data_IF_371963252652
#
_entry.id   IF_371963252652
#
_cell.length_a   1.000
_cell.length_b   1.000
_cell.length_c   1.000
_cell.angle_alpha   90.00
_cell.angle_beta   90.00
_cell.angle_gamma   90.00
#
_symmetry.space_group_name_H-M   'P 1'
#
loop_
_entity.id
_entity.type
_entity.pdbx_description
1 polymer ?
#
# COMPACT_ATOMS: atom_id res chain seq x y z
N UNK A 1 4.98 5.69 43.87
CA UNK A 1 5.75 6.87 43.22
C UNK A 1 5.79 7.01 41.71
N UNK A 2 5.19 7.83 40.95
CA UNK A 2 5.17 7.96 38.85
C UNK A 2 6.53 8.94 39.58
N UNK A 3 7.31 8.97 39.43
CA UNK A 3 8.54 10.11 39.17
C UNK A 3 8.06 10.36 37.30
N UNK A 4 7.85 11.45 37.37
CA UNK A 4 7.90 12.01 36.18
C UNK A 4 8.97 12.59 36.20
N UNK A 5 9.56 12.54 34.82
CA UNK A 5 11.33 13.11 34.41
C UNK A 5 11.17 14.62 34.54
N UNK A 6 11.38 15.12 35.61
CA UNK A 6 12.17 16.75 35.98
C UNK A 6 13.05 16.69 35.25
N UNK A 7 13.38 17.58 34.34
CA UNK A 7 14.26 18.54 33.56
C UNK A 7 15.79 17.65 33.97
N UNK A 8 16.27 16.62 33.98
CA UNK A 8 17.42 15.74 33.76
C UNK A 8 18.14 16.04 32.58
N UNK A 9 19.21 17.08 32.47
CA UNK A 9 20.05 17.39 31.47
C UNK A 9 20.75 16.31 30.54
N UNK A 10 20.97 16.56 29.53
CA UNK A 10 21.62 15.27 28.50
C UNK A 10 22.35 14.45 29.14
N UNK A 11 23.65 15.05 29.85
CA UNK A 11 24.96 14.61 31.02
C UNK A 11 24.60 13.49 31.86
N UNK A 12 22.94 14.31 32.69
CA UNK A 12 22.42 13.19 33.60
C UNK A 12 21.87 12.23 33.25
N UNK A 13 21.50 11.99 32.04
CA UNK A 13 20.75 10.48 31.94
C UNK A 13 22.30 9.84 31.29
N UNK A 14 23.01 9.98 30.52
CA UNK A 14 23.89 9.47 29.67
C UNK A 14 24.66 8.85 31.69
N UNK A 15 24.62 9.65 32.67
CA UNK A 15 25.22 9.07 33.71
C UNK A 15 24.38 7.91 34.66
N UNK A 16 23.28 8.48 34.32
CA UNK A 16 22.23 7.37 34.92
C UNK A 16 22.28 5.94 33.96
N UNK A 17 22.88 5.94 32.37
CA UNK A 17 22.88 5.01 31.79
C UNK A 17 24.59 3.98 31.95
N UNK A 18 25.10 4.56 32.73
CA UNK A 18 26.45 4.48 32.31
C UNK A 18 26.32 3.58 34.39
N UNK A 19 26.11 4.23 35.29
CA UNK A 19 25.37 3.90 36.80
C UNK A 19 24.44 3.24 36.95
N UNK A 20 23.23 3.03 35.75
CA UNK A 20 22.42 1.92 36.15
C UNK A 20 22.33 0.96 35.21
N UNK A 21 23.31 0.69 34.53
CA UNK A 21 23.54 -0.16 33.72
C UNK A 21 24.16 -1.61 34.20
N UNK A 22 25.36 -0.48 35.43
CA UNK A 22 25.88 -1.81 35.77
C UNK A 22 25.11 -2.33 37.15
N UNK A 23 24.16 -1.60 38.09
CA UNK A 23 22.81 -1.79 38.90
C UNK A 23 21.96 -2.72 38.30
N UNK A 24 21.71 -2.56 36.73
CA UNK A 24 20.40 -3.51 36.37
C UNK A 24 21.36 -4.85 36.16
N UNK A 25 22.27 -4.91 35.58
CA UNK A 25 23.30 -6.24 35.77
C UNK A 25 23.83 -6.76 37.10
N UNK A 26 23.75 -6.10 37.83
CA UNK A 26 24.10 -6.79 39.89
C UNK A 26 22.41 -7.53 39.97
N UNK A 27 21.52 -6.95 39.19
CA UNK A 27 20.28 -7.52 40.11
C UNK A 27 19.62 -8.45 38.71
N UNK A 28 20.13 -8.63 37.25
CA UNK A 28 19.01 -9.89 37.07
C UNK A 28 20.47 -11.08 37.07
N UNK A 29 21.35 -11.22 37.88
CA UNK A 29 21.83 -11.87 38.11
C UNK A 29 21.77 -12.82 39.22
N UNK A 30 20.99 -12.18 40.10
CA UNK A 30 20.41 -12.24 41.61
C UNK A 30 18.87 -12.22 41.66
N UNK A 31 18.22 -12.84 40.76
CA UNK A 31 16.53 -12.67 41.10
C UNK A 31 16.17 -14.00 39.84
N UNK A 32 15.46 -14.94 40.05
CA UNK A 32 14.77 -16.33 39.03
C UNK A 32 13.58 -15.77 39.03
N UNK A 33 13.52 -14.36 38.08
CA UNK A 33 12.44 -13.61 38.02
C UNK A 33 12.38 -12.66 37.41
N UNK A 34 13.46 -12.95 36.06
CA UNK A 34 14.32 -11.97 35.06
C UNK A 34 13.21 -11.10 33.84
N UNK A 35 11.24 -11.88 34.02
CA UNK A 35 10.31 -11.60 32.99
C UNK A 35 10.08 -10.47 33.45
N UNK A 36 9.85 -9.85 34.65
CA UNK A 36 8.90 -9.13 35.40
C UNK A 36 9.31 -7.56 35.66
N UNK A 37 10.20 -7.54 35.79
CA UNK A 37 11.25 -6.26 36.29
C UNK A 37 12.01 -5.12 34.96
N UNK A 38 11.78 -5.43 33.75
CA UNK A 38 12.46 -4.76 32.99
C UNK A 38 11.42 -4.38 32.66
N UNK A 39 10.09 -4.24 32.81
CA UNK A 39 9.01 -3.53 32.24
C UNK A 39 8.90 -2.20 32.51
N UNK A 40 9.82 -1.38 33.24
CA UNK A 40 9.29 0.05 33.52
C UNK A 40 9.87 1.38 33.49
N UNK A 41 10.79 1.46 32.32
CA UNK A 41 11.24 2.38 31.84
C UNK A 41 10.51 2.67 30.54
N UNK A 42 9.58 3.44 29.94
CA UNK A 42 8.60 3.56 29.27
C UNK A 42 9.70 4.60 28.06
N UNK A 43 10.51 3.83 27.89
CA UNK A 43 11.77 5.40 27.43
C UNK A 43 10.67 6.18 25.78
N UNK A 44 9.41 5.67 25.76
CA UNK A 44 8.55 6.48 24.94
C UNK A 44 8.42 7.63 24.73
N UNK A 45 8.44 8.20 26.43
CA UNK A 45 8.54 9.27 26.93
C UNK A 45 9.61 10.00 26.49
N UNK A 46 11.04 9.34 26.60
CA UNK A 46 12.23 10.28 26.04
C UNK A 46 12.51 10.33 24.87
N UNK A 47 11.80 9.38 23.78
CA UNK A 47 11.30 9.72 22.37
C UNK A 47 10.92 11.22 22.38
N UNK A 48 10.02 11.11 22.67
CA UNK A 48 8.65 12.36 22.83
C UNK A 48 9.66 13.51 22.92
N UNK A 49 10.53 13.49 24.11
CA UNK A 49 11.39 14.37 24.30
C UNK A 49 12.21 14.85 22.88
N UNK A 50 12.54 14.03 22.65
CA UNK A 50 13.83 13.70 21.71
C UNK A 50 12.82 14.90 20.44
N UNK A 51 12.09 14.17 20.50
CA UNK A 51 11.19 14.86 19.18
C UNK A 51 10.98 15.65 19.16
N UNK A 52 10.41 16.69 20.26
CA UNK A 52 10.25 17.89 20.64
C UNK A 52 11.77 18.74 20.78
N UNK A 53 12.59 18.43 21.08
CA UNK A 53 13.98 18.94 21.41
C UNK A 53 14.89 18.99 19.84
N UNK A 54 14.45 18.47 18.74
CA UNK A 54 14.49 18.40 17.35
C UNK A 54 15.57 16.83 17.00
N UNK A 55 16.31 16.64 17.91
CA UNK A 55 17.64 15.76 18.49
C UNK A 55 17.07 13.86 18.13
N UNK A 56 16.58 13.88 17.05
CA UNK A 56 16.21 12.22 16.53
C UNK A 56 17.28 11.68 16.69
N UNK A 57 18.17 12.23 16.12
CA UNK A 57 19.95 11.05 15.75
C UNK A 57 20.45 10.94 17.05
N UNK A 58 20.26 11.71 18.33
CA UNK A 58 20.74 11.28 19.49
C UNK A 58 19.98 10.13 20.24
N UNK A 59 18.90 10.44 20.00
CA UNK A 59 17.48 9.28 20.56
C UNK A 59 17.80 8.07 19.71
N UNK A 60 18.37 7.86 18.43
CA UNK A 60 18.50 6.57 18.19
C UNK A 60 19.81 5.99 18.48
N UNK A 61 20.67 6.90 18.71
CA UNK A 61 22.17 6.45 19.33
C UNK A 61 21.92 6.21 20.90
N UNK A 62 21.39 6.71 21.57
CA UNK A 62 21.02 6.19 22.62
C UNK A 62 20.39 4.55 22.51
N UNK A 63 19.24 4.32 21.74
CA UNK A 63 18.60 3.23 21.73
C UNK A 63 19.29 2.14 21.25
N UNK A 64 20.21 2.24 20.65
CA UNK A 64 21.09 1.28 20.06
C UNK A 64 22.18 1.11 20.99
N UNK A 65 22.84 2.18 22.28
CA UNK A 65 23.59 1.45 22.69
C UNK A 65 22.60 0.91 23.97
N UNK A 66 21.31 0.93 24.56
CA UNK A 66 21.02 -0.08 25.34
C UNK A 66 20.61 -1.26 24.93
N UNK A 67 20.54 -1.27 23.61
CA UNK A 67 20.55 -2.81 22.84
C UNK A 67 21.65 -3.33 22.58
N UNK A 68 22.70 -3.10 22.59
CA UNK A 68 24.15 -2.81 22.47
C UNK A 68 24.78 -3.84 24.06
N UNK A 69 24.07 -3.14 25.26
CA UNK A 69 24.10 -3.13 26.55
C UNK A 69 22.44 -4.42 26.94
N UNK A 70 22.13 -5.15 25.83
CA UNK A 70 21.16 -6.47 25.86
C UNK A 70 20.07 -5.89 26.57
N UNK A 71 19.93 -4.87 26.88
CA UNK A 71 18.87 -4.32 27.16
C UNK A 71 17.30 -4.43 26.11
N UNK A 72 16.58 -4.97 26.94
CA UNK A 72 15.18 -5.36 25.65
C UNK A 72 14.22 -4.25 25.47
N UNK A 73 14.03 -3.61 24.21
CA UNK A 73 13.52 -2.69 24.02
C UNK A 73 12.09 -3.05 23.65
N UNK A 74 10.85 -2.14 23.93
CA UNK A 74 9.39 -2.18 22.94
C UNK A 74 9.12 -1.80 21.59
N UNK A 75 9.03 -2.66 20.92
CA UNK A 75 8.61 -2.79 19.32
C UNK A 75 7.95 -0.90 19.67
N UNK A 76 6.90 -0.88 20.16
CA UNK A 76 6.55 0.80 20.57
C UNK A 76 7.47 2.05 20.12
N UNK A 77 8.52 1.85 21.10
CA UNK A 77 9.74 2.97 21.32
C UNK A 77 10.12 2.97 19.93
N UNK A 78 10.59 2.08 19.11
CA UNK A 78 11.17 2.29 17.62
C UNK A 78 9.95 2.78 16.44
N UNK A 79 8.75 2.56 17.06
CA UNK A 79 7.70 2.68 16.36
C UNK A 79 7.62 4.09 16.30
N UNK A 80 7.78 4.89 17.79
CA UNK A 80 7.28 6.24 17.45
C UNK A 80 8.50 7.19 17.16
N UNK A 81 9.77 6.99 17.15
CA UNK A 81 11.23 6.83 16.67
C UNK A 81 11.11 6.82 14.94
N UNK A 82 10.13 6.01 14.34
CA UNK A 82 9.81 5.84 13.00
C UNK A 82 9.00 6.76 12.51
N UNK A 83 7.89 7.08 13.60
CA UNK A 83 6.65 8.03 12.65
C UNK A 83 7.52 9.55 13.01
N UNK A 84 8.30 9.76 14.21
CA UNK A 84 9.12 10.83 14.29
C UNK A 84 10.24 11.43 13.13
N UNK A 85 11.15 10.02 12.66
CA UNK A 85 11.68 10.51 11.35
C UNK A 85 10.78 10.32 9.99
N UNK A 86 9.65 9.48 10.11
CA UNK A 86 8.93 9.97 8.71
C UNK A 86 9.00 11.29 8.73
N UNK A 87 8.01 12.07 9.52
CA UNK A 87 7.58 13.67 9.96
C UNK A 87 8.67 14.68 9.33
N UNK A 88 9.69 14.28 9.97
CA UNK A 88 11.12 15.30 9.75
C UNK A 88 11.98 14.52 8.20
N UNK A 89 11.42 14.02 7.57
CA UNK A 89 11.57 12.80 6.15
C UNK A 89 13.02 12.88 6.33
N UNK A 90 13.60 12.57 7.58
CA UNK A 90 14.78 11.89 7.59
C UNK A 90 14.39 10.60 6.97
N UNK A 91 15.34 9.79 5.69
CA UNK A 91 15.45 9.11 4.57
C UNK A 91 16.48 7.81 5.78
N UNK A 92 17.54 8.05 6.50
CA UNK A 92 18.58 7.29 6.70
C UNK A 92 18.23 7.44 8.21
N UNK A 93 17.65 7.99 9.18
CA UNK A 93 17.35 7.88 10.43
C UNK A 93 15.88 6.77 10.28
N UNK A 94 14.73 6.84 9.70
CA UNK A 94 13.80 6.23 9.32
C UNK A 94 14.22 4.69 8.42
N UNK A 95 15.00 4.45 7.59
CA UNK A 95 15.51 3.12 7.64
C UNK A 95 16.71 2.57 8.32
N UNK A 96 17.17 3.12 9.28
CA UNK A 96 17.94 2.94 10.26
C UNK A 96 16.57 2.30 11.53
N UNK A 97 15.87 2.73 12.55
CA UNK A 97 14.90 2.56 13.01
C UNK A 97 13.79 1.10 12.09
N UNK A 98 13.57 1.48 11.52
CA UNK A 98 12.89 0.58 10.55
C UNK A 98 13.37 -0.90 10.60
N UNK A 99 14.48 -0.89 10.40
CA UNK A 99 15.31 -2.16 10.27
C UNK A 99 16.15 -2.81 12.05
N UNK A 100 15.80 -1.78 12.98
CA UNK A 100 16.16 -2.28 14.09
C UNK A 100 14.52 -2.86 14.80
N UNK A 101 13.49 -2.53 14.47
CA UNK A 101 12.02 -3.27 14.92
C UNK A 101 12.13 -4.43 13.82
N UNK A 102 12.57 -4.71 12.48
CA UNK A 102 12.18 -5.93 11.93
C UNK A 102 13.50 -7.15 12.40
N UNK A 103 14.80 -6.28 13.03
CA UNK A 103 15.76 -7.83 13.56
C UNK A 103 14.88 -8.13 14.90
N UNK A 104 14.30 -6.79 16.14
CA UNK A 104 13.59 -7.65 16.71
C UNK A 104 12.18 -8.41 17.28
N UNK A 105 11.33 -7.68 16.45
CA UNK A 105 9.90 -7.86 16.01
C UNK A 105 10.16 -9.60 15.96
N UNK A 106 10.68 -10.30 15.16
CA UNK A 106 10.39 -11.83 14.57
C UNK A 106 9.25 -11.75 13.84
N UNK A 107 8.32 -10.75 13.61
CA UNK A 107 7.48 -11.04 12.64
C UNK A 107 6.90 -9.83 11.94
N UNK A 108 6.33 -9.97 10.74
CA UNK A 108 5.68 -8.84 10.06
C UNK A 108 5.12 -7.83 11.24
N UNK A 109 6.08 -6.31 10.69
CA UNK A 109 5.46 -5.00 11.18
C UNK A 109 3.87 -5.20 11.21
N UNK A 110 3.63 -3.77 11.29
CA UNK A 110 2.19 -3.16 11.28
C UNK A 110 2.31 -2.60 10.21
N UNK A 111 1.15 -2.57 9.34
CA UNK A 111 1.02 -1.39 8.27
C UNK A 111 1.49 -0.11 8.84
N UNK A 112 1.17 0.77 9.54
CA UNK A 112 1.56 2.51 10.08
C UNK A 112 3.37 2.05 9.94
N UNK A 113 4.23 1.16 10.30
CA UNK A 113 5.55 0.97 10.22
C UNK A 113 5.62 1.36 8.78
N UNK A 114 4.99 0.87 7.49
CA UNK A 114 5.03 1.25 6.63
C UNK A 114 5.28 2.53 5.91
N UNK A 115 4.39 2.58 6.48
CA UNK A 115 3.35 3.61 5.58
C UNK A 115 4.43 5.08 6.12
N UNK A 116 4.93 4.58 8.29
CA UNK A 116 5.44 5.88 8.29
C UNK A 116 7.06 5.80 7.28
N UNK A 117 7.60 4.69 7.31
CA UNK A 117 8.90 4.38 5.93
C UNK A 117 8.52 5.42 4.90
N UNK A 118 7.50 5.15 4.59
CA UNK A 118 6.66 5.80 3.20
C UNK A 118 7.14 6.94 3.37
N UNK A 119 6.43 7.43 4.42
CA UNK A 119 6.00 9.22 4.60
C UNK A 119 8.14 9.93 4.79
N UNK A 120 8.40 9.25 4.84
CA UNK A 120 10.39 9.78 5.21
C UNK A 120 10.65 9.89 4.09
N UNK A 121 10.11 9.39 2.78
CA UNK A 121 10.44 9.30 1.41
C UNK A 121 9.72 10.23 0.34
N UNK A 122 8.78 10.78 1.05
CA UNK A 122 7.83 11.62 0.27
C UNK A 122 8.76 13.38 -0.12
N UNK A 123 8.62 13.18 -1.47
CA UNK A 123 10.00 14.33 -2.02
C UNK A 123 11.14 14.30 -1.73
N UNK A 124 12.01 13.38 -1.07
CA UNK A 124 13.20 12.63 -1.36
C UNK A 124 13.54 12.24 -2.59
N UNK A 125 14.63 12.85 -3.15
CA UNK A 125 15.33 12.23 -4.28
C UNK A 125 15.46 10.86 -3.87
N UNK A 126 16.34 10.89 -2.96
CA UNK A 126 17.43 9.60 -2.38
C UNK A 126 16.48 7.95 -2.84
N UNK A 127 16.78 7.24 -3.46
CA UNK A 127 16.48 6.25 -3.35
C UNK A 127 17.54 4.51 -2.87
N UNK A 128 18.38 5.58 -2.30
CA UNK A 128 19.71 4.50 -1.97
C UNK A 128 19.64 3.97 -0.92
N UNK A 129 19.04 4.88 0.18
CA UNK A 129 18.96 4.20 1.48
C UNK A 129 17.99 3.51 1.62
N UNK A 130 16.54 3.59 0.61
CA UNK A 130 15.82 2.47 0.58
C UNK A 130 16.13 0.97 -0.25
N UNK A 131 16.70 1.40 -1.09
CA UNK A 131 17.10 0.37 -1.96
C UNK A 131 18.14 -0.73 -0.81
N UNK A 132 19.37 -0.02 -0.10
CA UNK A 132 20.37 -0.67 0.76
C UNK A 132 19.62 -1.42 1.36
N UNK A 133 18.09 -0.39 2.31
CA UNK A 133 17.80 -1.36 3.33
C UNK A 133 17.00 -2.54 2.65
N UNK A 134 16.22 -2.71 1.22
CA UNK A 134 15.57 -3.48 1.00
C UNK A 134 16.31 -4.88 0.37
N UNK A 135 17.49 -4.69 -0.24
CA UNK A 135 18.81 -5.47 -0.35
C UNK A 135 19.03 -6.27 0.90
N UNK A 136 19.48 -5.70 2.08
CA UNK A 136 19.54 -6.38 2.81
C UNK A 136 18.86 -7.20 3.85
N UNK A 137 17.57 -6.84 3.73
CA UNK A 137 16.68 -7.51 3.81
C UNK A 137 15.84 -8.42 3.20
N UNK A 138 16.37 -8.84 2.10
CA UNK A 138 16.09 -9.34 1.01
C UNK A 138 16.98 -10.92 0.51
N UNK A 139 18.51 -10.19 1.24
CA UNK A 139 19.37 -11.26 0.92
C UNK A 139 19.32 -11.86 2.86
N UNK A 140 18.59 -11.18 3.79
CA UNK A 140 18.86 -11.29 4.88
C UNK A 140 17.99 -13.23 5.07
N UNK A 141 18.02 -13.83 6.37
CA UNK A 141 18.00 -15.18 6.91
C UNK A 141 16.36 -14.55 7.06
N UNK A 142 15.75 -13.45 7.40
CA UNK A 142 14.61 -13.16 7.97
C UNK A 142 13.81 -13.87 7.40
N UNK A 143 12.60 -14.69 8.16
CA UNK A 143 11.63 -15.70 7.85
C UNK A 143 10.45 -14.99 6.81
N UNK A 144 10.95 -13.22 6.82
CA UNK A 144 9.39 -12.64 6.20
C UNK A 144 9.83 -11.39 5.35
N UNK A 145 11.10 -12.01 4.53
CA UNK A 145 11.60 -11.12 3.57
C UNK A 145 10.70 -10.09 2.55
N UNK A 146 9.72 -11.35 1.60
CA UNK A 146 8.81 -11.20 0.43
C UNK A 146 7.64 -10.33 1.13
N UNK A 147 7.50 -10.40 2.84
CA UNK A 147 5.87 -9.99 2.99
C UNK A 147 6.56 -8.28 3.37
N UNK A 148 7.73 -8.00 3.78
CA UNK A 148 8.48 -6.62 3.85
C UNK A 148 8.86 -6.20 2.72
N UNK A 149 9.11 -6.60 1.25
CA UNK A 149 9.29 -5.56 0.30
C UNK A 149 7.92 -5.70 -0.49
N UNK A 150 6.99 -6.99 -0.12
CA UNK A 150 5.64 -6.13 -0.61
C UNK A 150 4.57 -5.20 0.09
N UNK A 151 4.76 -5.05 1.54
CA UNK A 151 4.51 -4.68 2.07
C UNK A 151 5.10 -3.03 2.17
N UNK A 152 6.14 -3.16 1.79
CA UNK A 152 6.50 -1.66 1.71
C UNK A 152 6.20 -0.93 -0.02
N UNK A 153 6.31 -2.00 -0.72
CA UNK A 153 5.49 -1.76 -2.12
C UNK A 153 4.53 -1.07 -2.18
N UNK A 154 3.65 -1.38 -1.17
CA UNK A 154 2.04 -1.35 -1.20
C UNK A 154 1.95 0.05 -0.34
N UNK A 155 3.56 0.21 1.14
CA UNK A 155 3.18 1.66 1.29
C UNK A 155 3.51 2.61 0.56
N UNK A 156 4.32 2.65 -0.64
CA UNK A 156 4.64 3.74 -0.95
C UNK A 156 3.75 3.76 -2.37
N UNK A 157 2.99 2.78 -2.65
CA UNK A 157 1.95 3.36 -3.58
C UNK A 157 1.12 3.72 -3.09
N UNK A 158 0.52 3.55 -1.97
CA UNK A 158 -0.93 4.33 -0.97
C UNK A 158 -0.26 5.58 -1.12
N UNK A 159 1.16 5.87 -0.34
CA UNK A 159 2.14 7.40 -0.57
C UNK A 159 2.14 7.41 -2.30
N UNK A 160 1.74 7.38 -3.11
CA UNK A 160 1.86 7.50 -4.73
C UNK A 160 3.45 7.99 -5.21
N UNK A 161 4.36 7.24 -4.40
CA UNK A 161 5.67 7.32 -4.90
C UNK A 161 5.83 6.29 -5.88
N UNK A 162 5.59 6.78 -7.14
CA UNK A 162 5.90 5.78 -8.24
C UNK A 162 6.82 5.30 -8.74
N UNK A 163 7.73 6.58 -8.69
CA UNK A 163 9.05 6.40 -9.16
C UNK A 163 10.14 5.26 -8.42
N UNK A 164 10.16 5.51 -6.80
CA UNK A 164 10.08 4.68 -6.11
C UNK A 164 10.01 3.38 -6.11
N UNK A 165 8.51 3.18 -6.29
CA UNK A 165 7.99 1.78 -6.44
C UNK A 165 7.89 0.87 -7.52
N UNK A 166 8.77 1.78 -8.96
CA UNK A 166 9.37 1.05 -10.37
C UNK A 166 10.30 0.66 -9.89
N UNK A 167 11.11 1.41 -9.07
CA UNK A 167 12.72 1.21 -8.85
C UNK A 167 12.57 -0.16 -7.72
N UNK A 168 12.24 -0.40 -6.70
CA UNK A 168 12.31 -1.31 -5.91
C UNK A 168 11.18 -2.65 -7.12
N UNK A 169 10.75 -2.84 -7.77
CA UNK A 169 10.09 -3.63 -8.47
C UNK A 169 10.86 -4.61 -9.47
N UNK A 170 11.95 -3.76 -10.38
CA UNK A 170 13.06 -3.94 -11.11
C UNK A 170 14.31 -4.59 -10.13
N UNK A 171 14.55 -3.83 -8.76
CA UNK A 171 15.52 -4.96 -7.86
C UNK A 171 15.06 -6.09 -7.31
N UNK A 172 13.63 -6.26 -7.13
CA UNK A 172 13.41 -7.59 -6.83
C UNK A 172 14.05 -8.35 -7.54
N UNK A 173 13.61 -8.53 -9.04
CA UNK A 173 14.32 -9.34 -10.13
C UNK A 173 15.70 -9.69 -9.42
N UNK A 174 16.61 -9.05 -9.38
CA UNK A 174 17.89 -9.09 -8.73
C UNK A 174 17.89 -10.02 -7.29
N UNK A 175 17.03 -9.78 -6.88
CA UNK A 175 17.26 -10.06 -5.19
C UNK A 175 16.38 -11.56 -5.39
N UNK A 176 16.39 -12.55 -6.34
CA UNK A 176 15.73 -13.49 -6.14
C UNK A 176 14.33 -13.55 -5.71
N UNK A 177 13.17 -12.51 -5.17
CA UNK A 177 12.48 -11.91 -4.75
C UNK A 177 11.26 -12.16 -5.41
N UNK A 178 10.10 -12.90 -6.12
CA UNK A 178 9.53 -12.99 -7.27
C UNK A 178 7.99 -11.88 -7.03
N UNK A 179 7.68 -11.03 -7.49
CA UNK A 179 6.86 -10.34 -7.26
C UNK A 179 5.50 -11.15 -6.86
N UNK A 180 4.24 -11.70 -6.23
CA UNK A 180 3.28 -11.77 -6.50
C UNK A 180 1.95 -10.96 -7.19
N UNK A 181 0.97 -11.53 -7.47
CA UNK A 181 -0.59 -11.09 -7.79
C UNK A 181 -0.75 -10.02 -7.29
N UNK A 182 -0.70 -9.69 -5.83
CA UNK A 182 -0.84 -9.02 -4.89
C UNK A 182 0.07 -7.54 -5.46
N UNK A 183 1.48 -8.23 -5.26
CA UNK A 183 2.35 -7.25 -5.67
C UNK A 183 1.97 -6.32 -6.83
N UNK A 184 1.88 -6.91 -8.13
CA UNK A 184 1.48 -7.11 -9.51
C UNK A 184 0.10 -5.86 -9.47
N UNK A 185 -0.69 -6.60 -8.79
CA UNK A 185 -1.94 -5.57 -8.92
C UNK A 185 -2.14 -4.34 -7.87
N UNK A 186 -1.05 -4.34 -7.18
CA UNK A 186 -0.73 -2.70 -6.39
C UNK A 186 -0.17 -1.60 -7.36
N UNK A 187 0.87 -2.66 -7.79
CA UNK A 187 1.87 -1.47 -9.25
C UNK A 187 1.11 -1.20 -10.04
N UNK A 188 -0.10 -1.73 -10.55
CA UNK A 188 -1.14 -1.49 -11.77
C UNK A 188 -1.62 -0.25 -11.45
N UNK A 189 -2.76 -0.44 -9.97
CA UNK A 189 -3.53 0.70 -9.40
C UNK A 189 -2.88 1.22 -9.49
N UNK A 190 -1.60 1.81 -8.84
CA UNK A 190 -0.78 3.33 -8.75
C UNK A 190 -0.23 3.93 -10.12
N UNK A 191 0.12 2.89 -11.01
CA UNK A 191 0.24 3.39 -12.30
C UNK A 191 -0.65 4.15 -13.10
N UNK A 192 -2.07 3.00 -12.89
CA UNK A 192 -2.88 3.90 -13.43
C UNK A 192 -3.77 4.80 -12.92
N UNK A 193 -3.73 5.07 -11.54
CA UNK A 193 -4.08 6.27 -10.89
C UNK A 193 -2.76 7.52 -11.01
N UNK A 194 -2.19 7.18 -11.83
CA UNK A 194 -0.71 8.04 -11.98
C UNK A 194 -0.93 8.38 -13.35
N UNK A 195 -1.46 7.88 -14.26
CA UNK A 195 -2.32 8.18 -15.65
C UNK A 195 -0.85 7.47 -16.84
N UNK A 196 0.15 6.18 -16.07
CA UNK A 196 1.42 5.66 -16.55
C UNK A 196 1.18 5.02 -17.72
N UNK A 197 0.40 4.79 -18.29
CA UNK A 197 -0.64 4.24 -19.40
C UNK A 197 0.49 3.00 -20.39
N UNK A 198 1.67 3.45 -20.51
CA UNK A 198 2.43 3.06 -21.14
C UNK A 198 3.35 1.74 -20.30
N UNK A 199 3.50 1.69 -18.80
CA UNK A 199 4.53 1.48 -18.31
C UNK A 199 3.50 0.66 -17.53
N UNK A 200 2.25 0.49 -17.81
CA UNK A 200 1.17 -0.13 -17.07
C UNK A 200 0.96 -1.29 -18.14
N UNK A 201 0.75 -1.32 -19.10
CA UNK A 201 0.60 -2.13 -19.94
C UNK A 201 2.21 -2.78 -20.03
N UNK A 202 3.00 -2.33 -20.35
CA UNK A 202 4.54 -2.76 -20.18
C UNK A 202 4.49 -3.94 -18.90
N UNK A 203 3.93 -3.28 -17.46
CA UNK A 203 3.85 -4.38 -16.49
C UNK A 203 2.66 -5.88 -16.45
N UNK A 204 1.65 -5.46 -17.12
CA UNK A 204 0.55 -6.18 -17.85
C UNK A 204 1.46 -7.32 -18.89
N UNK A 205 1.48 -6.98 -19.94
CA UNK A 205 2.36 -8.07 -20.62
C UNK A 205 3.40 -8.78 -19.92
N UNK A 206 4.73 -8.04 -18.99
CA UNK A 206 5.36 -9.13 -18.28
C UNK A 206 4.91 -9.97 -17.46
N UNK A 207 3.93 -9.39 -16.80
CA UNK A 207 2.99 -10.38 -15.50
C UNK A 207 1.76 -11.76 -16.62
N UNK A 208 2.09 -11.72 -17.80
CA UNK A 208 1.23 -12.45 -18.76
C UNK A 208 2.28 -13.12 -19.22
N UNK A 209 3.61 -13.43 -19.27
CA UNK A 209 4.69 -14.10 -19.65
C UNK A 209 5.03 -14.62 -18.84
N UNK A 210 5.03 -14.32 -17.28
CA UNK A 210 5.13 -14.98 -15.94
C UNK A 210 4.29 -16.07 -15.70
N UNK A 211 5.14 -17.30 -15.75
CA UNK A 211 4.28 -18.65 -15.72
C UNK A 211 3.94 -19.13 -14.33
N UNK A 212 4.38 -18.05 -13.51
CA UNK A 212 3.75 -18.36 -12.02
C UNK A 212 3.02 -17.37 -11.42
N UNK A 213 2.27 -16.71 -12.58
CA UNK A 213 1.45 -15.60 -11.80
C UNK A 213 0.46 -15.65 -12.65
N UNK A 214 -0.61 -16.31 -12.38
CA UNK A 214 -2.30 -16.31 -12.67
C UNK A 214 -2.80 -14.91 -13.02
N UNK A 215 -3.15 -14.17 -14.29
CA UNK A 215 -4.31 -13.16 -14.03
C UNK A 215 -5.48 -13.32 -13.66
N UNK A 216 -5.88 -12.56 -12.83
CA UNK A 216 -7.77 -12.69 -12.30
C UNK A 216 -8.41 -11.43 -12.57
N UNK A 217 -9.71 -11.51 -12.36
CA UNK A 217 -10.88 -10.33 -12.02
C UNK A 217 -9.91 -9.06 -12.08
N UNK A 218 -9.51 -9.33 -10.64
CA UNK A 218 -8.72 -8.16 -9.85
C UNK A 218 -7.74 -7.16 -10.94
N UNK A 219 -6.58 -7.87 -11.47
CA UNK A 219 -6.06 -7.34 -12.71
C UNK A 219 -6.46 -6.98 -13.77
N UNK A 220 -7.56 -7.53 -14.51
CA UNK A 220 -8.12 -6.63 -15.11
C UNK A 220 -9.25 -5.83 -14.79
N UNK A 221 -9.87 -5.96 -13.82
CA UNK A 221 -10.62 -4.61 -13.00
C UNK A 221 -9.33 -3.20 -12.83
N UNK A 222 -8.27 -3.68 -12.44
CA UNK A 222 -7.38 -2.90 -12.20
C UNK A 222 -7.20 -1.86 -13.47
N UNK A 223 -6.93 -2.15 -14.47
CA UNK A 223 -5.87 -2.09 -15.60
C UNK A 223 -7.27 -1.35 -16.71
N UNK A 224 -8.34 -1.69 -16.54
CA UNK A 224 -9.45 -1.26 -17.04
C UNK A 224 -10.00 -0.34 -16.51
N UNK A 225 -9.98 0.20 -15.33
CA UNK A 225 -9.94 1.60 -14.71
C UNK A 225 -8.88 2.32 -14.78
N UNK A 226 -8.06 1.69 -14.71
CA UNK A 226 -6.73 2.84 -15.43
C UNK A 226 -6.52 3.58 -16.41
N UNK A 227 -7.20 2.66 -17.29
CA UNK A 227 -7.64 3.12 -19.03
C UNK A 227 -8.23 3.83 -18.99
N UNK A 228 -9.48 3.76 -18.40
CA UNK A 228 -10.88 4.27 -18.45
C UNK A 228 -10.68 6.06 -17.66
N UNK A 229 -9.55 5.96 -16.85
CA UNK A 229 -9.61 7.43 -15.99
C UNK A 229 -8.04 7.64 -16.77
N UNK A 230 -7.61 7.15 -17.92
CA UNK A 230 -6.60 7.50 -18.83
C UNK A 230 -6.83 8.49 -20.21
N UNK A 231 -8.56 8.34 -20.28
CA UNK A 231 -8.92 8.51 -21.08
C UNK A 231 -9.02 7.30 -23.23
N UNK A 232 -7.90 6.20 -22.52
CA UNK A 232 -7.59 5.44 -23.66
C UNK A 232 -8.62 4.44 -23.87
N UNK A 233 -10.34 4.50 -24.47
CA UNK A 233 -10.94 3.66 -24.76
C UNK A 233 -10.71 3.35 -24.97
N UNK A 234 -10.09 3.20 -26.25
CA UNK A 234 -9.78 2.31 -26.98
C UNK A 234 -9.21 0.79 -27.17
N UNK A 235 -8.55 0.64 -25.84
CA UNK A 235 -7.48 0.10 -24.86
C UNK A 235 -9.10 -0.63 -24.21
N UNK A 236 -9.82 -0.36 -23.60
CA UNK A 236 -10.72 -0.92 -22.62
C UNK A 236 -11.63 -2.21 -23.50
N UNK A 237 -12.05 -1.77 -24.72
CA UNK A 237 -12.67 -2.69 -25.48
C UNK A 237 -11.83 -4.22 -25.28
N UNK A 238 -10.44 -3.66 -26.25
CA UNK A 238 -9.61 -4.78 -26.00
C UNK A 238 -9.08 -5.67 -25.19
N UNK A 239 -9.56 -4.74 -23.53
CA UNK A 239 -8.97 -5.76 -22.34
C UNK A 239 -10.05 -6.33 -22.28
N UNK A 240 -10.78 -5.75 -22.24
CA UNK A 240 -12.40 -7.05 -22.23
C UNK A 240 -12.03 -7.94 -22.91
N UNK A 241 -12.06 -7.92 -24.07
CA UNK A 241 -12.45 -8.98 -24.68
C UNK A 241 -11.80 -10.51 -24.56
N UNK A 242 -10.00 -9.63 -24.20
CA UNK A 242 -9.08 -10.44 -23.69
C UNK A 242 -9.18 -11.09 -22.75
N UNK A 243 -9.87 -10.84 -21.40
CA UNK A 243 -10.53 -11.00 -20.20
C UNK A 243 -11.36 -12.01 -20.48
N UNK A 244 -12.41 -12.23 -21.45
CA UNK A 244 -13.34 -13.29 -21.83
C UNK A 244 -12.95 -14.12 -22.42
N UNK A 245 -11.52 -14.11 -23.52
CA UNK A 245 -11.12 -15.05 -24.33
C UNK A 245 -9.87 -15.84 -23.32
N UNK A 246 -9.54 -15.28 -22.05
CA UNK A 246 -9.17 -15.73 -21.19
C UNK A 246 -9.94 -16.60 -20.13
N UNK A 247 -11.24 -16.60 -20.53
CA UNK A 247 -12.34 -17.36 -19.26
C UNK A 247 -12.31 -16.61 -18.10
N UNK A 248 -11.76 -15.12 -18.07
CA UNK A 248 -12.63 -14.57 -16.88
C UNK A 248 -13.63 -13.61 -16.97
N UNK A 249 -14.22 -14.64 -15.77
CA UNK A 249 -15.91 -13.97 -16.22
C UNK A 249 -15.82 -12.28 -15.84
N UNK A 250 -16.60 -11.63 -16.80
CA UNK A 250 -16.80 -9.84 -16.34
C UNK A 250 -17.35 -10.07 -14.99
N UNK A 251 -17.37 -8.66 -14.45
CA UNK A 251 -18.31 -8.14 -13.27
C UNK A 251 -18.88 -6.77 -13.47
N UNK A 252 -19.47 -6.33 -12.71
CA UNK A 252 -19.63 -5.48 -12.46
C UNK A 252 -19.00 -4.37 -12.70
N UNK A 253 -17.71 -3.78 -12.16
CA UNK A 253 -16.62 -3.32 -12.55
C UNK A 253 -16.50 -3.40 -13.89
N UNK A 254 -15.91 -4.13 -14.36
CA UNK A 254 -15.29 -4.54 -15.98
C UNK A 254 -16.65 -4.28 -16.59
N UNK A 255 -17.98 -4.22 -16.43
CA UNK A 255 -19.24 -3.62 -17.42
C UNK A 255 -18.77 -2.24 -17.73
N UNK A 256 -18.82 -1.70 -15.81
CA UNK A 256 -19.52 0.26 -15.82
C UNK A 256 -17.72 0.27 -16.21
N UNK A 257 -16.94 -0.28 -16.40
CA UNK A 257 -15.45 0.64 -16.85
C UNK A 257 -15.52 0.49 -18.84
N UNK A 258 -16.19 -0.84 -19.09
CA UNK A 258 -16.57 -0.81 -20.41
C UNK A 258 -17.26 0.06 -20.96
N UNK A 259 -18.50 0.03 -20.41
CA UNK A 259 -19.60 0.85 -21.28
C UNK A 259 -19.81 2.49 -20.75
N UNK A 260 -18.90 2.45 -19.73
CA UNK A 260 -18.34 3.93 -19.81
C UNK A 260 -17.10 4.66 -20.77
N UNK A 261 -16.91 3.69 -20.91
CA UNK A 261 -15.43 3.95 -22.07
C UNK A 261 -15.97 3.94 -23.65
N UNK A 262 -16.75 3.01 -23.93
CA UNK A 262 -17.67 3.21 -24.77
C UNK A 262 -18.57 4.23 -25.32
N UNK A 263 -19.29 4.33 -23.96
CA UNK A 263 -20.25 6.20 -24.25
C UNK A 263 -18.79 7.16 -24.08
N UNK A 264 -18.20 7.20 -23.59
CA UNK A 264 -17.63 8.18 -24.12
C UNK A 264 -16.37 8.17 -24.99
N UNK A 265 -16.09 7.22 -25.87
CA UNK A 265 -15.48 7.25 -27.19
C UNK A 265 -17.03 7.21 -28.49
N UNK A 266 -18.07 7.37 -27.88
CA UNK A 266 -19.18 7.67 -29.07
C UNK A 266 -19.80 6.03 -30.03
N UNK A 267 -18.96 5.14 -29.55
CA UNK A 267 -19.36 3.29 -29.63
C UNK A 267 -20.99 3.77 -29.08
N UNK A 268 -21.72 3.90 -29.36
CA UNK A 268 -23.20 4.05 -28.78
C UNK A 268 -23.86 2.04 -29.14
N UNK A 269 -23.34 1.88 -30.00
CA UNK A 269 -24.03 0.44 -30.42
C UNK A 269 -23.35 -0.88 -29.22
N UNK A 270 -21.79 -0.53 -29.32
CA UNK A 270 -21.08 -1.67 -28.56
C UNK A 270 -22.07 -1.76 -26.68
N UNK A 271 -21.57 -0.65 -26.69
CA UNK A 271 -22.09 0.42 -25.27
C UNK A 271 -23.81 -0.77 -24.85
N UNK A 272 -24.35 0.14 -25.84
CA UNK A 272 -25.96 -1.28 -25.02
C UNK A 272 -25.35 -2.99 -25.59
N UNK A 273 -24.85 -3.22 -26.82
CA UNK A 273 -24.68 -4.56 -27.11
C UNK A 273 -24.28 -5.23 -25.51
N UNK A 274 -23.26 -4.44 -24.65
CA UNK A 274 -22.57 -4.73 -23.50
C UNK A 274 -23.75 -4.75 -22.19
N UNK A 275 -24.55 -3.44 -22.21
CA UNK A 275 -25.42 -3.71 -21.09
C UNK A 275 -26.86 -4.79 -21.34
N UNK A 276 -27.18 -4.92 -22.26
CA UNK A 276 -27.95 -6.53 -23.00
C UNK A 276 -27.22 -7.52 -22.05
N UNK A 277 -26.37 -7.46 -22.50
CA UNK A 277 -25.12 -8.70 -21.89
C UNK A 277 -25.23 -8.88 -20.48
N UNK A 278 -24.84 -7.58 -19.87
CA UNK A 278 -24.95 -7.51 -18.14
C UNK A 278 -26.06 -8.01 -17.94
N UNK A 279 -27.35 -7.66 -18.48
CA UNK A 279 -28.31 -7.85 -17.97
C UNK A 279 -28.58 -9.40 -18.05
N UNK A 280 -28.83 -10.03 -19.39
CA UNK A 280 -28.83 -10.96 -19.97
C UNK A 280 -28.33 -12.23 -18.64
N UNK A 281 -26.45 -11.93 -18.08
CA UNK A 281 -26.09 -12.61 -17.10
C UNK A 281 -26.37 -12.10 -15.14
N UNK A 282 -27.75 -11.74 -15.32
CA UNK A 282 -28.10 -10.91 -14.04
C UNK A 282 -27.23 -9.98 -13.19
N UNK A 283 -26.16 -9.33 -14.15
CA UNK A 283 -25.70 -8.47 -12.85
C UNK A 283 -26.34 -7.09 -12.87
N UNK A 284 -26.65 -6.68 -11.77
CA UNK A 284 -27.43 -5.37 -11.45
C UNK A 284 -26.82 -4.13 -12.33
N UNK A 285 -27.36 -3.75 -13.12
CA UNK A 285 -26.47 -2.12 -13.54
C UNK A 285 -26.25 -1.26 -12.60
N UNK A 286 -25.69 -0.30 -12.70
CA UNK A 286 -25.50 1.01 -11.53
C UNK A 286 -26.24 2.06 -12.23
N UNK A 287 -26.19 3.17 -11.15
CA UNK A 287 -26.64 4.55 -11.57
C UNK A 287 -25.44 4.88 -12.66
N UNK A 288 -24.26 4.89 -12.46
CA UNK A 288 -23.49 5.15 -13.59
C UNK A 288 -23.32 5.04 -14.57
N UNK A 289 -23.58 3.18 -15.01
CA UNK A 289 -23.73 2.48 -16.36
C UNK A 289 -24.78 3.28 -17.10
N UNK A 290 -26.10 3.58 -16.65
CA UNK A 290 -27.26 4.31 -16.89
C UNK A 290 -27.06 5.34 -17.28
N UNK A 291 -26.47 6.55 -16.48
CA UNK A 291 -25.62 7.46 -17.24
C UNK A 291 -25.22 8.02 -18.10
N UNK A 292 -23.90 7.11 -18.28
CA UNK A 292 -23.16 6.67 -19.43
C UNK A 292 -23.71 6.25 -20.68
N UNK A 293 -24.75 5.88 -20.81
CA UNK A 293 -25.43 5.28 -21.75
C UNK A 293 -26.54 6.58 -22.26
N UNK A 294 -27.00 7.17 -21.16
CA UNK A 294 -28.15 7.97 -21.48
C UNK A 294 -27.15 9.31 -21.85
N UNK A 295 -25.84 9.48 -21.67
CA UNK A 295 -25.13 10.50 -22.59
C UNK A 295 -24.65 10.66 -23.68
N UNK A 296 -24.33 9.11 -24.20
CA UNK A 296 -23.78 8.52 -25.33
C UNK A 296 -25.17 9.20 -26.15
N UNK A 297 -26.18 8.66 -25.71
CA UNK A 297 -27.45 8.31 -26.85
C UNK A 297 -27.56 9.89 -26.77
N UNK A 298 -27.78 10.54 -26.08
CA UNK A 298 -28.01 11.68 -26.05
C UNK A 298 -27.07 12.87 -27.54
N UNK A 299 -25.54 12.36 -27.27
CA UNK A 299 -24.86 13.04 -28.21
C UNK A 299 -24.41 12.61 -29.47
N UNK A 300 -25.54 10.69 -29.81
CA UNK A 300 -25.39 10.21 -30.93
C UNK A 300 -26.93 10.72 -31.37
N UNK A 301 -27.52 11.27 -30.61
CA UNK A 301 -28.80 12.64 -31.31
C UNK A 301 -30.09 10.86 -30.66
N UNK A 302 -29.54 9.64 -30.42
CA UNK A 302 -31.10 9.08 -30.43
C UNK A 302 -31.89 9.03 -29.19
N UNK A 303 -32.31 10.48 -29.32
CA UNK A 303 -32.99 11.05 -27.90
C UNK A 303 -34.20 10.00 -27.83
N UNK A 304 -35.17 9.07 -28.22
CA UNK A 304 -35.76 8.52 -27.81
C UNK A 304 -35.58 6.87 -27.43
N UNK A 305 -34.24 6.76 -27.19
CA UNK A 305 -33.73 5.57 -26.70
C UNK A 305 -33.35 6.08 -25.27
N UNK A 306 -32.46 7.59 -25.23
CA UNK A 306 -31.65 8.13 -23.85
C UNK A 306 -33.36 8.04 -22.91
N UNK A 307 -34.63 8.78 -23.81
CA UNK A 307 -35.27 8.57 -22.68
C UNK A 307 -36.33 7.78 -22.22
N UNK A 308 -36.06 6.60 -23.16
CA UNK A 308 -36.43 5.11 -22.41
C UNK A 308 -35.48 4.20 -21.40
N UNK A 309 -34.69 4.69 -21.40
CA UNK A 309 -33.18 4.15 -20.32
C UNK A 309 -33.26 5.26 -19.32
N UNK A 310 -33.85 6.15 -19.78
CA UNK A 310 -34.38 7.15 -18.24
C UNK A 310 -35.39 7.19 -17.46
N UNK A 311 -36.30 6.46 -18.00
CA UNK A 311 -38.00 5.98 -17.35
C UNK A 311 -37.43 4.62 -17.14
N UNK A 312 -36.81 4.07 -17.45
CA UNK A 312 -36.43 2.50 -16.93
C UNK A 312 -35.57 2.19 -15.94
N UNK A 313 -34.36 3.71 -15.67
CA UNK A 313 -33.63 4.02 -14.56
C UNK A 313 -35.00 4.79 -13.71
N UNK A 314 -35.80 5.14 -13.72
CA UNK A 314 -37.11 5.65 -12.74
C UNK A 314 -37.77 4.63 -12.48
N UNK A 315 -37.87 3.93 -12.99
CA UNK A 315 -38.74 2.91 -12.77
C UNK A 315 -38.13 1.55 -11.98
N UNK A 316 -37.17 2.14 -11.91
CA UNK A 316 -36.70 0.85 -11.58
C UNK A 316 -36.11 0.70 -9.55
N UNK A 317 -36.34 -0.38 -9.19
CA UNK A 317 -36.12 0.16 -7.46
C UNK A 317 -35.35 0.26 -7.19
N UNK A 318 -34.19 0.64 -6.39
CA UNK A 318 -32.70 0.89 -5.69
C UNK A 318 -32.10 -0.51 -5.07
N UNK A 319 -33.35 -1.79 -5.06
CA UNK A 319 -32.63 -2.68 -5.21
C UNK A 319 -32.02 -3.52 -6.38
N UNK A 320 -32.61 -3.15 -7.44
CA UNK A 320 -32.23 -4.08 -8.89
C UNK A 320 -31.15 -2.91 -9.43
N UNK A 321 -30.37 -1.67 -8.69
CA UNK A 321 -29.26 -1.00 -8.89
C UNK A 321 -28.08 -1.59 -7.91
N UNK A 322 -27.32 -1.51 -9.02
CA UNK A 322 -25.80 -2.07 -7.98
C UNK A 322 -25.53 -0.11 -7.35
N UNK A 323 -25.36 -0.40 -5.86
CA UNK A 323 -25.02 0.48 -4.75
C UNK A 323 -23.65 0.71 -4.77
N UNK A 324 -23.31 1.63 -4.24
CA UNK A 324 -22.03 1.44 -3.18
C UNK A 324 -20.72 0.44 -2.70
N UNK A 325 -22.04 -0.21 -2.36
CA UNK A 325 -21.03 -2.02 -1.62
C UNK A 325 -20.93 -2.66 -2.64
N UNK A 326 -21.59 -2.50 -3.89
CA UNK A 326 -21.66 -3.72 -4.86
C UNK A 326 -20.02 -3.53 -5.74
N UNK A 327 -19.67 -2.55 -5.72
CA UNK A 327 -18.33 -1.57 -6.07
C UNK A 327 -17.30 -1.88 -5.31
N UNK A 328 -17.59 -2.55 -4.10
CA UNK A 328 -16.37 -2.91 -2.94
C UNK A 328 -15.65 -4.08 -3.50
N UNK A 329 -14.19 -4.28 -4.02
CA UNK A 329 -13.01 -5.69 -4.53
C UNK A 329 -13.74 -6.53 -3.25
N UNK A 330 -14.70 -7.53 -2.96
CA UNK A 330 -14.32 -8.90 -2.34
C UNK A 330 -13.15 -9.09 -2.24
N UNK A 331 -12.07 -9.14 -1.62
CA UNK A 331 -10.77 -9.47 -1.51
C UNK A 331 -11.15 -10.76 -0.41
N UNK A 332 -11.52 -12.04 -1.33
CA UNK A 332 -11.88 -13.15 -0.74
C UNK A 332 -9.88 -13.51 -0.20
N UNK A 333 -9.90 -13.20 0.80
CA UNK A 333 -8.74 -13.54 1.87
C UNK A 333 -7.73 -14.51 1.29
#
# INVERSE_FOLDING_TARGET
MVLAPAECSFSAMHSLIDTGGEALKKTAENSDSGSKFVSRIDYTSLVEKYRRDGNLSAAYDLLQSLQDKNIWLLVPVFKNLLAAAGEKKDTKLSCRAFKMMLVQAGTPLSSDCYLNLARAFINADDCVHLLSLLKEVSESSLPCRLIVVNRTILAFAESRQVDKVLKIVEKMREWECKPDVITYNSVLDILGRAGLVNEMLRLLSSMKEDCDVSLNIITYNTVLNGMRKACRFDMCLVLYEEMVQCGIEPDLLSYTAVIDSLGRSGNTKEALRLFDEMKQREIRPSVYVYRALIDCLKKTGEFNRALQLSDELKNTSALDLAGPQDFKRHLRR
#
